data_IF_158811522144
#
_entry.id   IF_158811522144
#
_cell.length_a   1.000
_cell.length_b   1.000
_cell.length_c   1.000
_cell.angle_alpha   90.00
_cell.angle_beta   90.00
_cell.angle_gamma   90.00
#
_symmetry.space_group_name_H-M   'P 1'
#
loop_
_entity.id
_entity.type
_entity.pdbx_description
1 polymer ?
#
# COMPACT_ATOMS: atom_id res chain seq x y z
N UNK A 1 4.76 25.11 1.37
CA UNK A 1 4.42 24.50 0.24
C UNK A 1 3.04 23.78 0.88
N UNK A 2 1.81 24.30 -0.06
CA UNK A 2 0.41 23.40 0.38
C UNK A 2 0.53 22.04 -0.52
N UNK A 3 -0.19 21.32 0.71
CA UNK A 3 0.17 19.35 0.12
C UNK A 3 -0.92 19.70 -0.79
N UNK A 4 -1.04 19.43 -2.30
CA UNK A 4 -1.57 18.88 -3.70
C UNK A 4 -2.48 17.97 -2.83
N UNK A 5 -3.36 17.90 -2.78
CA UNK A 5 -4.75 16.84 -2.71
C UNK A 5 -4.67 15.99 -4.27
N UNK A 6 -3.87 14.84 -4.17
CA UNK A 6 -3.63 14.21 -5.17
C UNK A 6 -5.10 13.38 -5.92
N UNK A 7 -5.96 13.23 -4.95
CA UNK A 7 -7.20 12.70 -5.13
C UNK A 7 -8.26 13.56 -4.53
N UNK A 8 -9.36 13.48 -5.29
CA UNK A 8 -10.87 14.17 -4.63
C UNK A 8 -11.57 13.28 -3.87
N UNK A 9 -12.83 13.70 -3.33
CA UNK A 9 -13.31 13.13 -1.68
C UNK A 9 -13.70 11.97 -2.44
N UNK A 10 -14.06 11.16 -3.30
CA UNK A 10 -14.57 10.09 -3.44
C UNK A 10 -13.54 9.02 -3.87
N UNK A 11 -12.57 9.51 -4.82
CA UNK A 11 -11.28 8.43 -4.93
C UNK A 11 -11.31 8.40 -3.13
N UNK A 12 -10.88 9.06 -2.53
CA UNK A 12 -10.29 8.43 -1.17
C UNK A 12 -11.14 7.75 -0.23
N UNK A 13 -12.21 7.54 -0.21
CA UNK A 13 -13.59 6.89 0.43
C UNK A 13 -13.27 5.70 -0.20
N UNK A 14 -13.25 5.78 -1.47
CA UNK A 14 -13.41 4.31 -2.22
C UNK A 14 -11.87 3.40 -1.48
N UNK A 15 -10.54 4.59 -1.47
CA UNK A 15 -9.31 3.88 -1.22
C UNK A 15 -9.31 3.61 0.41
N UNK A 16 -10.19 3.68 1.01
CA UNK A 16 -10.63 3.74 2.93
C UNK A 16 -11.62 2.60 2.93
N UNK A 17 -12.15 2.44 1.51
CA UNK A 17 -13.28 0.84 2.10
C UNK A 17 -12.72 -0.29 2.05
N UNK A 18 -13.21 -0.69 3.13
CA UNK A 18 -12.95 -2.01 3.38
C UNK A 18 -13.69 -3.36 2.57
N UNK A 19 -12.98 -4.47 1.91
CA UNK A 19 -13.88 -5.04 1.35
C UNK A 19 -14.62 -6.31 2.79
N UNK A 20 -15.83 -5.85 2.88
CA UNK A 20 -17.09 -6.54 3.72
C UNK A 20 -16.80 -8.36 3.49
N UNK A 21 -16.29 -8.79 2.44
CA UNK A 21 -15.92 -10.46 2.05
C UNK A 21 -14.67 -10.80 2.79
N UNK A 22 -14.93 -11.76 3.85
CA UNK A 22 -13.70 -12.14 4.39
C UNK A 22 -12.80 -12.73 3.67
N UNK A 23 -12.78 -13.44 2.67
CA UNK A 23 -12.03 -14.24 2.22
C UNK A 23 -11.25 -13.07 1.08
N UNK A 24 -11.87 -12.14 0.72
CA UNK A 24 -11.41 -10.46 -0.06
C UNK A 24 -10.30 -9.67 0.92
N UNK A 25 -10.57 -9.70 2.15
CA UNK A 25 -9.90 -9.06 3.40
C UNK A 25 -8.52 -9.93 3.60
N UNK A 26 -8.80 -11.38 3.62
CA UNK A 26 -7.24 -12.49 3.56
C UNK A 26 -6.41 -12.20 2.43
N UNK A 27 -6.99 -11.60 1.44
CA UNK A 27 -6.40 -11.69 -0.16
C UNK A 27 -5.62 -10.35 0.12
N UNK A 28 -6.17 -8.92 1.00
CA UNK A 28 -5.60 -8.03 0.89
C UNK A 28 -4.16 -8.31 2.01
N UNK A 29 -4.35 -9.51 2.67
CA UNK A 29 -3.07 -9.63 3.73
C UNK A 29 -1.67 -10.01 2.84
N UNK A 30 -2.18 -10.60 1.78
CA UNK A 30 -0.63 -11.05 0.71
C UNK A 30 -1.01 -10.20 -0.58
N UNK A 31 0.49 -9.48 -0.66
CA UNK A 31 0.89 -9.12 -1.82
C UNK A 31 0.95 -9.93 -2.90
N UNK A 32 0.15 -9.39 -4.22
CA UNK A 32 0.52 -9.76 -5.56
C UNK A 32 1.28 -10.18 -5.85
N UNK A 33 2.02 -11.09 -6.90
CA UNK A 33 3.06 -11.22 -7.32
C UNK A 33 3.66 -9.78 -7.98
N UNK A 34 3.05 -9.07 -8.64
CA UNK A 34 2.80 -7.92 -9.13
C UNK A 34 3.32 -7.00 -8.20
N UNK A 35 2.82 -6.73 -6.76
CA UNK A 35 3.39 -6.22 -5.90
C UNK A 35 4.75 -6.28 -5.06
N UNK A 36 4.95 -7.78 -4.94
CA UNK A 36 6.37 -8.01 -4.16
C UNK A 36 7.16 -7.45 -5.62
N UNK A 37 7.36 -7.84 -7.05
CA UNK A 37 8.48 -7.08 -7.69
C UNK A 37 8.38 -5.97 -7.16
N UNK A 38 7.49 -4.64 -7.58
CA UNK A 38 7.39 -3.31 -6.83
C UNK A 38 7.99 -3.09 -5.31
N UNK A 39 7.65 -3.88 -5.04
CA UNK A 39 7.98 -3.69 -3.38
C UNK A 39 9.62 -4.21 -3.36
N UNK A 40 10.19 -5.36 -3.97
CA UNK A 40 11.74 -5.89 -3.91
C UNK A 40 12.76 -4.99 -4.78
N UNK A 41 12.11 -4.31 -5.25
CA UNK A 41 12.66 -3.14 -7.18
C UNK A 41 13.29 -1.94 -5.85
N UNK A 42 12.41 -1.25 -5.32
CA UNK A 42 12.37 0.12 -4.25
C UNK A 42 12.52 -0.16 -3.18
N UNK A 43 12.92 -1.77 -2.28
CA UNK A 43 13.50 -1.81 -0.84
C UNK A 43 15.31 -1.42 -1.04
N UNK A 44 15.42 -0.71 -0.60
CA UNK A 44 16.60 -0.01 -0.08
C UNK A 44 17.09 -1.31 0.85
N UNK A 45 17.94 -1.46 1.20
CA UNK A 45 18.72 -2.82 2.02
C UNK A 45 18.91 -1.94 3.32
N UNK A 46 18.09 -2.13 4.62
CA UNK A 46 18.17 -1.74 5.55
C UNK A 46 19.22 -1.75 6.31
N UNK A 47 19.99 -0.56 6.09
CA UNK A 47 21.53 -0.26 6.57
C UNK A 47 21.40 -0.04 8.22
N UNK A 48 21.24 -1.42 8.78
CA UNK A 48 21.03 -0.64 10.45
C UNK A 48 22.47 -0.85 11.08
N UNK A 49 22.32 0.30 11.34
CA UNK A 49 23.87 0.62 11.73
C UNK A 49 23.62 0.45 13.44
N UNK A 50 24.11 -0.39 13.73
CA UNK A 50 23.94 -0.83 15.53
C UNK A 50 25.23 0.25 15.89
N UNK A 51 24.90 1.27 16.05
CA UNK A 51 26.10 1.94 17.38
C UNK A 51 26.06 1.62 18.44
#
# INVERSE_FOLDING_TARGET
MPRRQIFSQSERSSLLALPEDELTLTRMVYFSAQDLELINMHRKPCKWTFR
#
